data_IF_507514037141
#
_entry.id   IF_507514037141
#
_cell.length_a   1.000
_cell.length_b   1.000
_cell.length_c   1.000
_cell.angle_alpha   90.00
_cell.angle_beta   90.00
_cell.angle_gamma   90.00
#
_symmetry.space_group_name_H-M   'P 1'
#
loop_
_entity.id
_entity.type
_entity.pdbx_description
1 polymer ?
#
# COMPACT_ATOMS: atom_id res chain seq x y z
N UNK A 1 -25.08 -30.17 -11.10
CA UNK A 1 -24.83 -28.92 -10.31
C UNK A 1 -23.53 -28.48 -10.73
N UNK A 2 -23.55 -27.58 -11.49
CA UNK A 2 -22.70 -26.42 -12.85
C UNK A 2 -22.04 -25.94 -11.78
N UNK A 3 -20.82 -26.22 -11.33
CA UNK A 3 -19.99 -25.77 -10.48
C UNK A 3 -19.07 -23.92 -11.46
N UNK A 4 -19.79 -23.15 -10.69
CA UNK A 4 -19.44 -21.58 -10.98
C UNK A 4 -17.83 -21.01 -11.39
N UNK A 5 -17.80 -21.32 -12.85
CA UNK A 5 -16.72 -20.84 -13.48
C UNK A 5 -16.93 -19.63 -13.94
N UNK A 6 -17.45 -18.43 -12.64
CA UNK A 6 -16.63 -17.15 -12.72
C UNK A 6 -15.78 -17.07 -13.43
N UNK A 7 -15.75 -16.11 -14.71
CA UNK A 7 -14.68 -15.61 -15.41
C UNK A 7 -13.32 -15.17 -14.45
N UNK A 8 -12.20 -15.76 -15.28
CA UNK A 8 -11.15 -15.03 -14.26
C UNK A 8 -10.64 -13.80 -14.23
N UNK A 9 -11.37 -13.37 -15.13
CA UNK A 9 -11.54 -11.85 -14.82
C UNK A 9 -12.07 -10.99 -13.03
N UNK A 10 -12.65 -11.70 -12.65
CA UNK A 10 -13.34 -11.30 -11.25
C UNK A 10 -12.37 -12.04 -10.35
N UNK A 11 -11.98 -13.34 -10.69
CA UNK A 11 -10.93 -13.66 -9.15
C UNK A 11 -10.10 -12.61 -9.26
N UNK A 12 -9.08 -12.07 -10.13
CA UNK A 12 -8.05 -10.83 -10.35
C UNK A 12 -8.72 -9.87 -10.06
N UNK A 13 -10.03 -9.31 -9.92
CA UNK A 13 -10.02 -7.79 -9.52
C UNK A 13 -10.48 -8.24 -7.84
N UNK A 14 -11.00 -9.36 -7.76
CA UNK A 14 -11.35 -9.66 -6.24
C UNK A 14 -9.84 -9.42 -5.33
N UNK A 15 -8.95 -10.51 -6.03
CA UNK A 15 -7.53 -10.60 -5.30
C UNK A 15 -7.10 -8.80 -5.26
N UNK A 16 -6.76 -8.27 -6.14
CA UNK A 16 -6.60 -6.93 -6.27
C UNK A 16 -6.97 -6.04 -5.02
N UNK A 17 -8.20 -6.18 -5.27
CA UNK A 17 -8.81 -5.55 -3.38
C UNK A 17 -8.83 -5.95 -2.72
N UNK A 18 -8.47 -7.43 -2.30
CA UNK A 18 -8.04 -8.14 -0.80
C UNK A 18 -6.85 -7.35 -0.77
N UNK A 19 -5.83 -7.67 -1.34
CA UNK A 19 -4.54 -7.24 -1.45
C UNK A 19 -4.53 -5.27 -0.78
N UNK A 20 -4.88 -4.76 -1.64
CA UNK A 20 -5.11 -3.28 -1.68
C UNK A 20 -5.84 -2.98 0.06
N UNK A 21 -6.48 -3.89 0.39
CA UNK A 21 -7.15 -3.93 1.85
C UNK A 21 -6.53 -4.23 2.74
N UNK A 22 -5.48 -5.22 2.66
CA UNK A 22 -4.48 -5.62 3.84
C UNK A 22 -3.33 -4.93 3.90
N UNK A 23 -3.13 -4.80 2.42
CA UNK A 23 -1.96 -2.86 2.36
C UNK A 23 -2.67 -2.34 3.62
N UNK A 24 -3.90 -1.68 2.83
CA UNK A 24 -4.56 -0.25 4.22
C UNK A 24 -4.73 -0.91 5.54
N UNK A 25 -4.75 -2.09 6.00
CA UNK A 25 -4.67 -2.32 7.32
C UNK A 25 -3.72 -2.65 7.83
N UNK A 26 -2.93 -3.31 7.53
CA UNK A 26 -1.09 -3.20 7.92
C UNK A 26 -0.96 -1.95 8.11
N UNK A 27 -0.57 -1.06 7.39
CA UNK A 27 -0.36 0.26 7.03
C UNK A 27 -1.16 1.24 8.58
N UNK A 28 -2.09 0.94 8.48
CA UNK A 28 -2.85 1.59 9.60
C UNK A 28 -2.98 1.30 11.19
N UNK A 29 -2.41 -0.15 11.40
CA UNK A 29 -1.78 -0.91 12.54
C UNK A 29 -0.54 -0.40 12.78
N UNK A 30 0.09 -0.41 12.09
CA UNK A 30 1.67 0.09 11.90
C UNK A 30 1.91 1.50 12.40
N UNK A 31 0.90 2.52 11.76
CA UNK A 31 0.48 3.86 11.95
C UNK A 31 0.11 4.32 13.17
N UNK A 32 -0.86 3.20 13.99
CA UNK A 32 -1.35 3.46 15.43
C UNK A 32 -0.39 3.13 16.12
N UNK A 33 0.01 1.65 15.82
CA UNK A 33 1.08 1.01 17.11
C UNK A 33 2.79 1.80 17.01
N UNK A 34 3.06 1.92 16.03
CA UNK A 34 4.86 2.93 15.82
C UNK A 34 4.36 3.85 15.86
N UNK A 35 3.31 4.67 15.21
CA UNK A 35 3.22 6.03 15.16
C UNK A 35 3.10 6.79 16.92
N UNK A 36 2.05 5.73 17.25
CA UNK A 36 1.70 5.70 18.71
C UNK A 36 2.99 5.97 20.02
N UNK A 37 4.15 5.45 19.68
CA UNK A 37 5.37 5.75 20.33
C UNK A 37 5.91 6.75 19.83
N UNK A 38 5.97 7.49 18.83
CA UNK A 38 6.34 8.83 18.20
C UNK A 38 5.27 10.02 18.72
N UNK A 39 4.27 10.10 18.60
CA UNK A 39 2.52 10.58 19.09
C UNK A 39 3.08 10.41 20.66
N UNK A 40 3.01 9.97 21.46
CA UNK A 40 3.08 9.65 23.01
C UNK A 40 4.53 10.81 23.33
N UNK A 41 5.91 10.35 22.67
CA UNK A 41 6.82 11.04 22.83
C UNK A 41 7.14 12.79 22.38
N UNK A 42 6.02 13.03 21.24
CA UNK A 42 6.15 14.35 20.74
C UNK A 42 5.24 15.22 21.43
N UNK A 43 4.36 14.52 22.13
CA UNK A 43 3.31 15.16 23.38
C UNK A 43 3.87 15.52 24.61
N UNK A 44 4.16 14.34 25.03
CA UNK A 44 5.20 14.73 26.27
C UNK A 44 6.56 16.06 26.29
N UNK A 45 7.10 16.17 24.91
CA UNK A 45 7.98 17.58 24.73
C UNK A 45 7.09 18.65 24.48
N UNK A 46 6.00 18.30 23.88
CA UNK A 46 5.46 19.52 23.31
C UNK A 46 4.76 20.10 25.08
N UNK A 47 4.28 19.67 25.87
CA UNK A 47 3.71 20.10 27.49
C UNK A 47 5.29 20.81 28.40
N UNK A 48 6.73 19.51 27.80
CA UNK A 48 7.54 19.71 28.70
C UNK A 48 7.84 21.58 28.53
N UNK A 49 7.91 21.64 27.35
CA UNK A 49 8.60 22.80 26.19
C UNK A 49 7.02 24.36 26.52
N UNK A 50 6.18 23.92 27.06
CA UNK A 50 4.65 24.63 26.77
C UNK A 50 3.98 25.13 25.91
N UNK A 51 4.45 24.06 24.41
CA UNK A 51 3.96 24.20 23.49
C UNK A 51 2.43 23.56 22.90
N UNK A 52 1.38 24.52 24.01
CA UNK A 52 0.05 23.99 23.27
C UNK A 52 -0.64 23.71 22.47
N UNK A 53 0.28 24.86 21.18
CA UNK A 53 -0.44 24.33 19.83
C UNK A 53 0.42 23.42 19.26
N UNK A 54 1.40 22.30 19.38
CA UNK A 54 2.14 21.66 18.92
C UNK A 54 1.05 20.42 19.44
N UNK A 55 0.93 20.32 21.02
CA UNK A 55 0.09 19.55 21.65
C UNK A 55 -1.18 19.48 21.19
N UNK A 56 -1.75 19.92 20.80
CA UNK A 56 -3.25 20.23 20.42
C UNK A 56 -3.33 19.89 19.34
N UNK A 57 -2.26 20.22 18.19
CA UNK A 57 -2.45 20.14 16.99
C UNK A 57 -1.87 18.34 16.62
N UNK A 58 -1.15 17.70 17.74
CA UNK A 58 -0.62 16.52 17.80
C UNK A 58 -1.68 15.29 18.32
N UNK A 59 -2.21 15.51 19.08
CA UNK A 59 -3.62 14.99 19.55
C UNK A 59 -4.55 14.62 18.40
N UNK A 60 -4.82 16.44 17.52
CA UNK A 60 -6.03 15.93 16.67
C UNK A 60 -5.81 15.25 15.41
N UNK A 61 -4.16 14.98 15.31
CA UNK A 61 -3.88 14.25 13.91
C UNK A 61 -4.31 13.03 14.38
N UNK A 62 -3.08 12.69 15.89
CA UNK A 62 -3.06 11.12 16.00
C UNK A 62 -4.50 10.48 16.42
N UNK A 63 -5.79 11.83 16.74
CA UNK A 63 -6.72 10.69 16.96
C UNK A 63 -7.57 10.66 15.70
N UNK A 64 -7.18 11.42 14.79
CA UNK A 64 -7.85 11.18 13.24
C UNK A 64 -7.60 9.67 12.96
N UNK A 65 -6.18 8.91 12.87
CA UNK A 65 -5.49 7.85 12.53
C UNK A 65 -6.42 6.81 13.85
N UNK A 66 -6.87 7.08 15.00
CA UNK A 66 -6.85 6.17 15.66
C UNK A 66 -8.94 6.04 15.24
N UNK A 67 -9.46 6.90 14.89
CA UNK A 67 -11.13 7.31 14.52
C UNK A 67 -11.02 6.54 12.80
N UNK A 68 -10.03 6.32 11.94
CA UNK A 68 -9.85 6.19 11.07
C UNK A 68 -9.61 4.23 11.16
N UNK A 69 -9.14 3.99 12.11
CA UNK A 69 -8.80 2.77 12.72
C UNK A 69 -9.62 1.85 13.62
N UNK A 70 -10.83 2.64 13.92
CA UNK A 70 -11.80 2.15 14.67
C UNK A 70 -12.90 2.31 13.69
N UNK A 71 -13.14 3.05 12.34
CA UNK A 71 -14.16 3.01 11.63
C UNK A 71 -14.13 2.16 10.83
N UNK A 72 -13.99 0.78 10.76
CA UNK A 72 -13.79 -0.21 10.27
C UNK A 72 -15.45 -0.69 9.35
N UNK A 73 -16.40 0.26 9.21
CA UNK A 73 -17.38 -0.32 8.62
C UNK A 73 -17.58 0.79 7.59
N UNK A 74 -16.89 1.99 7.32
CA UNK A 74 -16.30 2.67 6.49
C UNK A 74 -16.16 2.35 5.34
N UNK A 75 -16.62 2.59 3.71
CA UNK A 75 -16.57 1.72 2.18
C UNK A 75 -14.55 2.46 2.11
N UNK A 76 -14.14 1.02 1.59
CA UNK A 76 -12.41 0.71 1.58
C UNK A 76 -12.50 2.61 1.17
N UNK A 77 -12.80 2.70 -0.13
CA UNK A 77 -12.27 4.06 -0.83
C UNK A 77 -11.84 5.09 0.22
N UNK A 78 -13.22 5.72 0.99
CA UNK A 78 -12.90 6.73 1.75
C UNK A 78 -12.01 6.20 3.32
N UNK A 79 -11.85 5.35 3.45
CA UNK A 79 -10.88 4.81 4.79
C UNK A 79 -9.39 4.85 3.80
N UNK A 80 -9.01 4.79 2.60
CA UNK A 80 -7.75 5.16 1.54
C UNK A 80 -7.71 6.48 2.00
N UNK A 81 -8.38 7.10 0.93
CA UNK A 81 -8.56 8.77 0.33
C UNK A 81 -8.09 9.00 2.31
N UNK A 82 -9.41 9.08 3.43
CA UNK A 82 -8.71 9.59 4.77
C UNK A 82 -7.52 9.17 5.52
N UNK A 83 -6.83 8.09 4.73
CA UNK A 83 -5.73 7.72 5.44
C UNK A 83 -4.46 8.45 4.60
N UNK A 84 -4.77 8.82 3.44
CA UNK A 84 -3.99 9.81 3.17
C UNK A 84 -4.00 10.75 3.13
N UNK A 85 -5.23 11.48 3.42
CA UNK A 85 -5.10 13.28 3.72
C UNK A 85 -4.81 12.86 4.92
N UNK A 86 -5.00 12.06 5.66
CA UNK A 86 -3.82 12.21 7.10
C UNK A 86 -2.61 12.00 7.96
N UNK A 87 -1.61 11.36 6.47
CA UNK A 87 -0.89 11.31 6.03
C UNK A 87 -0.15 13.06 5.51
N UNK A 88 -0.82 13.25 4.71
CA UNK A 88 -0.56 14.74 4.08
C UNK A 88 -0.56 15.65 4.74
N UNK A 89 -1.78 15.97 5.59
CA UNK A 89 -1.48 16.45 6.53
C UNK A 89 -0.50 16.70 7.62
N UNK A 90 -0.18 15.54 8.10
CA UNK A 90 0.81 15.44 9.12
C UNK A 90 1.74 15.82 8.81
N UNK A 91 1.94 14.80 7.35
CA UNK A 91 3.38 15.68 6.92
C UNK A 91 3.58 17.05 6.73
N UNK A 92 2.34 17.57 6.50
CA UNK A 92 2.77 19.36 5.77
C UNK A 92 3.14 19.94 7.32
N UNK A 93 2.02 19.51 8.33
CA UNK A 93 1.87 20.14 9.72
C UNK A 93 3.38 20.27 10.44
N UNK A 94 3.66 18.76 10.18
CA UNK A 94 5.59 18.46 10.75
C UNK A 94 6.58 19.66 9.92
N UNK A 95 6.30 19.74 8.61
CA UNK A 95 7.45 20.44 7.62
C UNK A 95 6.95 22.00 8.09
N UNK A 96 5.35 22.56 8.46
CA UNK A 96 5.95 23.68 9.11
C UNK A 96 5.99 24.00 10.37
N UNK A 97 6.15 23.35 10.85
CA UNK A 97 6.41 23.37 12.58
C UNK A 97 7.75 22.75 13.25
N UNK A 98 8.30 21.56 12.18
CA UNK A 98 9.81 21.27 12.35
C UNK A 98 10.97 21.42 11.25
N UNK A 99 10.08 22.14 10.10
CA UNK A 99 10.96 22.58 9.21
C UNK A 99 11.42 21.38 7.40
N UNK A 100 12.41 21.49 7.02
CA UNK A 100 12.55 20.37 6.33
C UNK A 100 13.32 19.21 6.70
N UNK A 101 13.90 18.95 8.38
CA UNK A 101 13.88 17.84 8.62
C UNK A 101 13.89 16.52 8.08
N UNK A 102 14.48 15.60 8.01
CA UNK A 102 14.02 14.18 7.25
C UNK A 102 12.56 13.95 7.98
N UNK A 103 12.14 14.31 8.85
CA UNK A 103 10.56 13.41 9.32
C UNK A 103 9.63 13.52 8.24
N UNK A 104 9.22 15.02 7.96
CA UNK A 104 8.65 15.41 7.39
C UNK A 104 8.01 15.28 5.99
N UNK A 105 9.19 15.42 5.01
CA UNK A 105 9.81 14.71 3.37
C UNK A 105 9.41 13.25 3.35
N UNK A 106 9.87 12.35 4.62
CA UNK A 106 9.32 11.09 4.24
C UNK A 106 7.87 10.68 4.52
N UNK A 107 7.40 11.15 5.40
CA UNK A 107 5.97 11.06 5.57
C UNK A 107 4.91 11.12 3.96
N UNK A 108 5.39 12.22 3.50
CA UNK A 108 4.78 12.80 1.94
C UNK A 108 5.50 11.48 0.67
N UNK A 109 7.20 11.36 0.96
CA UNK A 109 7.07 10.37 -0.32
C UNK A 109 6.32 8.88 0.24
N UNK A 110 6.44 8.24 1.22
CA UNK A 110 5.59 7.14 1.86
C UNK A 110 4.06 7.28 1.30
N UNK A 111 3.56 8.36 1.69
CA UNK A 111 2.28 8.65 0.73
C UNK A 111 2.10 8.37 -0.37
N UNK A 112 3.16 8.62 -1.17
CA UNK A 112 3.10 8.61 -2.71
C UNK A 112 2.97 7.44 -3.08
N UNK A 113 4.11 6.86 -2.49
CA UNK A 113 4.34 5.13 -2.48
C UNK A 113 2.67 4.21 -2.12
N UNK A 114 2.13 4.94 -0.89
CA UNK A 114 0.94 4.23 -0.71
C UNK A 114 -0.10 4.91 -1.27
N UNK A 115 0.12 5.86 -2.22
CA UNK A 115 -1.08 6.25 -3.25
C UNK A 115 -1.12 5.20 -4.83
N UNK A 116 0.33 4.88 -4.49
CA UNK A 116 0.64 4.07 -5.75
C UNK A 116 -0.33 2.72 -5.80
N UNK A 117 0.27 2.36 -3.87
CA UNK A 117 -0.89 0.88 -3.90
C UNK A 117 -2.31 0.78 -3.74
N UNK A 118 -2.65 1.98 -3.44
CA UNK A 118 -4.14 2.39 -2.77
C UNK A 118 -4.90 2.63 -4.12
N UNK A 119 -4.62 3.18 -4.96
CA UNK A 119 -5.21 3.72 -5.83
C UNK A 119 -4.50 3.51 -7.21
N UNK A 120 -5.15 3.94 -8.25
CA UNK A 120 -4.55 4.19 -9.98
C UNK A 120 -3.45 5.02 -10.10
N UNK A 121 -2.41 4.73 -11.20
CA UNK A 121 -1.88 5.23 -11.89
C UNK A 121 -2.16 7.34 -11.57
N UNK A 122 -3.23 7.01 -12.12
CA UNK A 122 -3.93 8.85 -12.24
C UNK A 122 -3.70 9.40 -11.00
N UNK A 123 -4.40 8.85 -9.90
CA UNK A 123 -4.07 9.19 -8.62
C UNK A 123 -3.12 9.28 -7.99
N UNK A 124 -1.61 8.77 -8.12
CA UNK A 124 -0.72 8.39 -7.62
C UNK A 124 0.12 9.82 -8.35
N UNK A 125 -0.13 9.86 -9.55
CA UNK A 125 0.61 11.03 -9.85
C UNK A 125 0.53 12.79 -9.82
N UNK A 126 -1.40 12.69 -8.78
CA UNK A 126 -1.47 13.65 -8.33
C UNK A 126 -1.08 13.94 -7.23
N UNK A 127 -1.09 13.05 -6.60
CA UNK A 127 -0.35 12.94 -5.09
C UNK A 127 1.00 13.25 -5.00
N UNK A 128 1.83 12.94 -5.82
CA UNK A 128 3.24 12.87 -5.65
C UNK A 128 3.57 14.53 -6.18
N UNK A 129 2.52 15.14 -7.31
CA UNK A 129 2.76 16.47 -7.86
C UNK A 129 2.48 17.29 -7.19
N UNK A 130 1.29 16.97 -6.04
CA UNK A 130 1.26 17.96 -5.18
C UNK A 130 1.95 18.03 -3.51
N UNK A 131 2.66 16.58 -3.43
CA UNK A 131 3.40 17.09 -2.81
C UNK A 131 4.89 17.39 -2.65
N UNK A 132 5.48 17.41 -4.02
CA UNK A 132 6.57 18.14 -4.72
C UNK A 132 5.71 19.49 -4.30
N UNK A 133 4.50 20.25 -4.94
CA UNK A 133 4.51 21.52 -5.02
C UNK A 133 4.31 22.09 -3.78
N UNK A 134 3.41 21.30 -2.52
CA UNK A 134 3.64 21.23 -1.03
C UNK A 134 5.18 21.57 -0.87
N UNK A 135 6.17 20.66 -1.15
CA UNK A 135 7.38 20.92 -0.48
C UNK A 135 7.99 22.95 -1.00
N UNK A 136 8.17 22.52 -2.75
CA UNK A 136 8.29 23.79 -3.21
C UNK A 136 7.63 25.67 -2.13
N UNK A 137 6.29 25.18 -1.94
CA UNK A 137 5.34 25.70 -1.60
C UNK A 137 5.95 26.73 -0.19
N UNK A 138 5.96 25.48 0.69
CA UNK A 138 6.78 25.81 1.90
C UNK A 138 7.83 26.36 2.12
N UNK A 139 9.02 25.59 1.17
CA UNK A 139 10.54 25.46 0.93
C UNK A 139 9.89 27.10 0.78
N UNK A 140 9.50 27.83 -0.31
CA UNK A 140 9.40 29.35 -0.42
C UNK A 140 8.98 29.90 0.58
N UNK A 141 7.90 29.69 1.50
CA UNK A 141 7.17 30.55 2.20
C UNK A 141 8.29 30.86 3.71
N UNK A 142 9.33 29.64 3.76
CA UNK A 142 10.29 29.36 4.47
C UNK A 142 11.86 30.47 4.11
N UNK A 143 12.43 30.26 3.02
CA UNK A 143 13.22 31.38 2.42
C UNK A 143 12.89 32.39 2.15
N UNK A 144 11.67 32.75 2.23
CA UNK A 144 10.77 34.51 2.70
C UNK A 144 10.84 34.74 4.03
N UNK A 145 10.94 33.97 5.07
CA UNK A 145 11.24 34.28 6.16
C UNK A 145 9.83 35.03 6.81
N UNK A 146 8.42 34.81 5.83
CA UNK A 146 7.55 34.87 6.46
C UNK A 146 7.22 34.03 7.82
N UNK A 147 7.55 33.01 7.36
CA UNK A 147 7.56 32.04 8.56
C UNK A 147 8.97 31.65 9.69
N UNK A 148 9.10 31.96 10.61
CA UNK A 148 10.15 31.29 11.15
C UNK A 148 10.29 30.20 11.83
N UNK A 149 10.48 28.96 11.18
CA UNK A 149 10.11 27.70 12.68
C UNK A 149 11.41 27.55 13.43
N UNK A 150 10.79 27.32 14.46
CA UNK A 150 11.36 27.45 15.67
C UNK A 150 12.50 25.57 15.70
N UNK A 151 13.49 25.71 15.11
CA UNK A 151 14.00 24.18 14.74
C UNK A 151 15.07 23.86 15.87
N UNK A 152 15.40 25.01 16.62
CA UNK A 152 16.64 24.46 17.44
C UNK A 152 16.13 23.49 18.66
N UNK A 153 15.15 23.97 19.61
CA UNK A 153 14.30 23.57 20.76
C UNK A 153 14.42 22.09 20.24
N UNK A 154 13.69 21.66 19.57
CA UNK A 154 12.84 20.27 19.28
C UNK A 154 14.03 19.31 18.07
N UNK A 155 14.85 19.22 17.85
CA UNK A 155 15.31 19.28 17.21
C UNK A 155 16.92 18.81 16.52
N UNK A 156 17.56 19.09 18.38
CA UNK A 156 18.95 19.62 18.37
C UNK A 156 19.93 17.89 18.18
N UNK A 157 20.49 18.21 17.05
CA UNK A 157 21.27 16.93 16.64
C UNK A 157 22.60 16.47 17.72
N UNK A 158 22.57 17.28 18.83
CA UNK A 158 23.34 16.63 19.59
C UNK A 158 22.71 15.72 20.88
N UNK A 159 21.10 15.48 20.71
CA UNK A 159 20.22 14.99 21.40
C UNK A 159 20.43 13.67 21.40
N UNK A 160 20.89 12.60 21.41
CA UNK A 160 20.74 10.91 21.44
C UNK A 160 19.23 10.76 21.14
N UNK A 161 18.23 11.45 22.00
CA UNK A 161 16.70 10.67 22.07
C UNK A 161 16.29 11.54 20.48
N UNK A 162 16.82 12.63 20.21
CA UNK A 162 15.96 13.06 19.15
C UNK A 162 16.61 12.21 17.92
N UNK A 163 17.90 11.49 17.73
CA UNK A 163 18.07 10.48 16.92
C UNK A 163 17.13 9.19 16.75
N UNK A 164 16.89 9.04 18.11
CA UNK A 164 15.71 7.30 18.09
C UNK A 164 14.55 8.06 17.88
N UNK A 165 13.68 9.66 17.80
CA UNK A 165 13.05 9.94 17.18
C UNK A 165 12.87 9.81 15.92
N UNK A 166 13.89 10.55 14.96
CA UNK A 166 13.93 10.67 13.58
C UNK A 166 14.37 9.18 13.25
N UNK A 167 14.63 8.28 13.99
CA UNK A 167 14.71 6.82 13.08
C UNK A 167 14.00 6.05 13.40
N UNK A 168 12.90 5.87 14.21
CA UNK A 168 11.60 6.02 14.50
C UNK A 168 10.57 6.33 13.78
N UNK A 169 10.80 7.46 13.14
CA UNK A 169 10.05 8.09 12.15
C UNK A 169 10.23 7.44 10.70
N UNK A 170 11.63 7.29 10.58
CA UNK A 170 12.35 6.48 9.83
C UNK A 170 11.67 4.93 8.92
N UNK A 171 11.91 4.44 10.33
CA UNK A 171 11.58 2.88 10.41
C UNK A 171 9.70 2.85 10.29
N UNK A 172 8.69 3.63 10.54
CA UNK A 172 7.68 3.37 9.99
C UNK A 172 7.26 3.73 8.47
N UNK A 173 7.94 5.01 7.90
CA UNK A 173 7.72 5.72 6.99
C UNK A 173 8.27 4.20 5.74
N UNK A 174 9.67 4.64 5.71
CA UNK A 174 10.08 3.24 5.37
C UNK A 174 9.61 1.96 5.38
N UNK A 175 9.08 1.53 6.14
CA UNK A 175 8.54 0.19 6.56
C UNK A 175 7.22 -0.16 6.11
N UNK A 176 6.81 0.87 6.18
CA UNK A 176 5.11 1.34 5.28
C UNK A 176 5.44 1.11 3.67
N UNK A 177 6.78 1.44 3.45
CA UNK A 177 7.41 2.05 1.75
C UNK A 177 7.60 0.39 1.49
N UNK A 178 8.10 -0.12 2.10
CA UNK A 178 8.81 -1.29 2.03
C UNK A 178 7.91 -2.63 1.86
N UNK A 179 7.32 -2.77 2.93
CA UNK A 179 6.01 -3.82 2.95
C UNK A 179 4.96 -3.47 2.18
N UNK A 180 4.67 -2.37 2.00
CA UNK A 180 3.99 -2.03 0.49
C UNK A 180 4.16 -2.25 -0.71
N UNK A 181 5.51 -2.38 -1.04
CA UNK A 181 6.21 -2.55 -2.36
C UNK A 181 6.39 -4.40 -2.30
N UNK A 182 7.05 -5.13 -1.01
CA UNK A 182 6.92 -6.36 -0.98
C UNK A 182 5.77 -7.43 -1.47
N UNK A 183 4.58 -6.57 -0.82
CA UNK A 183 3.56 -7.02 -0.88
C UNK A 183 2.89 -7.47 -2.40
N UNK A 184 3.34 -6.33 -2.97
CA UNK A 184 3.02 -6.17 -4.50
C UNK A 184 3.49 -6.63 -5.23
N UNK A 185 4.42 -7.06 -4.91
CA UNK A 185 5.97 -7.88 -5.92
C UNK A 185 4.94 -9.09 -5.08
N UNK A 186 5.35 -9.68 -3.95
CA UNK A 186 5.22 -11.51 -3.77
C UNK A 186 3.36 -11.78 -4.28
N UNK A 187 2.67 -10.65 -4.76
CA UNK A 187 1.28 -11.41 -4.89
C UNK A 187 1.54 -10.88 -6.99
N UNK A 188 2.36 -10.46 -7.21
CA UNK A 188 2.39 -10.62 -8.43
C UNK A 188 3.13 -11.78 -9.14
N UNK A 189 4.12 -11.79 -7.96
CA UNK A 189 4.94 -13.52 -8.41
C UNK A 189 4.05 -14.79 -8.23
N UNK A 190 2.90 -14.84 -6.92
CA UNK A 190 2.08 -15.63 -7.26
C UNK A 190 1.08 -15.68 -8.28
N UNK A 191 0.48 -14.49 -8.78
CA UNK A 191 -0.51 -14.51 -9.84
C UNK A 191 0.62 -15.18 -11.03
N UNK A 192 1.57 -15.10 -11.51
CA UNK A 192 2.10 -15.47 -12.41
C UNK A 192 2.73 -16.66 -12.23
N UNK A 193 2.85 -17.48 -11.37
CA UNK A 193 2.93 -18.74 -11.20
C UNK A 193 1.63 -19.63 -11.05
N UNK A 194 0.36 -19.17 -10.83
CA UNK A 194 -0.59 -19.55 -10.73
C UNK A 194 -0.83 -19.67 -12.19
N UNK A 195 -1.25 -18.73 -12.85
CA UNK A 195 -1.13 -18.67 -14.21
C UNK A 195 -0.26 -19.45 -15.31
N UNK A 196 1.03 -19.81 -14.59
CA UNK A 196 1.88 -20.79 -15.49
C UNK A 196 1.49 -22.18 -15.29
N UNK A 197 1.15 -22.37 -13.67
CA UNK A 197 0.45 -23.86 -13.28
C UNK A 197 -0.35 -23.90 -14.24
N UNK A 198 -2.14 -23.31 -14.43
CA UNK A 198 -2.74 -23.12 -14.80
C UNK A 198 -2.80 -23.22 -16.95
N UNK A 199 -2.11 -22.75 -17.21
CA UNK A 199 -0.86 -23.37 -18.93
C UNK A 199 -1.01 -24.63 -18.76
N UNK A 200 0.15 -24.89 -18.00
CA UNK A 200 0.89 -26.27 -17.67
C UNK A 200 -0.69 -27.07 -17.64
N UNK A 201 -1.57 -27.16 -16.71
CA UNK A 201 -2.54 -27.77 -16.66
C UNK A 201 -3.50 -28.06 -17.83
N UNK A 202 -3.22 -26.96 -18.32
CA UNK A 202 -4.60 -26.83 -19.63
C UNK A 202 -3.49 -27.32 -20.94
N UNK A 203 -2.40 -27.84 -21.28
CA UNK A 203 -1.54 -27.95 -22.50
C UNK A 203 -1.85 -29.44 -21.49
N UNK A 204 -1.97 -29.74 -20.63
CA UNK A 204 -1.96 -31.38 -20.48
C UNK A 204 -3.28 -31.92 -20.31
N UNK A 205 -3.92 -31.56 -20.21
CA UNK A 205 -5.64 -31.83 -20.78
C UNK A 205 -5.73 -31.68 -21.90
N UNK A 206 -5.27 -30.97 -23.22
CA UNK A 206 -5.13 -30.46 -24.29
C UNK A 206 -4.76 -32.20 -25.18
N UNK A 207 -3.13 -32.43 -24.36
CA UNK A 207 -2.36 -34.03 -24.51
C UNK A 207 -3.47 -34.71 -24.50
N UNK A 208 -3.73 -35.47 -23.27
CA UNK A 208 -4.96 -36.09 -22.85
C UNK A 208 -5.85 -36.32 -23.45
N UNK A 209 -6.54 -35.50 -23.97
CA UNK A 209 -7.53 -35.30 -25.44
C UNK A 209 -6.99 -35.69 -26.53
N UNK A 210 -6.24 -35.31 -27.12
CA UNK A 210 -5.90 -35.85 -28.26
C UNK A 210 -4.88 -37.15 -28.42
N UNK A 211 -4.89 -37.70 -26.78
CA UNK A 211 -4.48 -39.11 -27.23
C UNK A 211 -5.70 -39.99 -26.98
N UNK A 212 -6.83 -39.53 -26.23
CA UNK A 212 -8.20 -40.51 -26.42
C UNK A 212 -8.34 -40.25 -27.61
N UNK A 213 -8.63 -38.97 -27.84
CA UNK A 213 -9.22 -39.21 -30.05
C UNK A 213 -8.61 -39.82 -30.43
N UNK A 214 -7.14 -39.83 -30.41
CA UNK A 214 -6.19 -40.91 -31.38
C UNK A 214 -6.83 -41.91 -30.89
N UNK A 215 -6.40 -42.84 -29.94
CA UNK A 215 -7.20 -43.97 -29.59
C UNK A 215 -8.54 -44.13 -30.08
N UNK A 216 -9.66 -43.54 -29.67
CA UNK A 216 -11.14 -43.56 -30.52
C UNK A 216 -11.04 -43.64 -32.41
N UNK A 217 -10.31 -43.02 -32.49
CA UNK A 217 -10.23 -43.17 -34.23
C UNK A 217 -9.30 -44.54 -34.46
N UNK A 218 -8.30 -45.33 -33.72
CA UNK A 218 -7.25 -46.54 -33.67
C UNK A 218 -8.89 -47.52 -34.16
N UNK A 219 -9.62 -47.22 -32.97
CA UNK A 219 -10.35 -47.96 -32.82
C UNK A 219 -11.49 -48.41 -33.48
N UNK A 220 -11.95 -47.40 -34.47
CA UNK A 220 -12.96 -47.47 -35.29
C UNK A 220 -12.59 -47.50 -36.77
N UNK A 221 -10.73 -47.28 -37.06
CA UNK A 221 -10.67 -48.03 -37.90
C UNK A 221 -10.69 -49.44 -38.09
N UNK A 222 -10.25 -50.06 -36.73
CA UNK A 222 -9.88 -51.47 -36.69
C UNK A 222 -11.31 -52.15 -36.87
N UNK A 223 -12.46 -51.57 -36.52
CA UNK A 223 -14.25 -52.23 -36.49
C UNK A 223 -14.59 -51.84 -38.06
N UNK A 224 -14.02 -50.63 -38.31
CA UNK A 224 -14.24 -50.76 -40.45
C UNK A 224 -13.62 -51.86 -40.76
N UNK A 225 -12.15 -52.03 -40.64
CA UNK A 225 -11.57 -52.85 -41.62
C UNK A 225 -12.41 -54.71 -41.17
N UNK A 226 -12.56 -54.58 -40.17
CA UNK A 226 -13.31 -56.23 -39.84
C UNK A 226 -14.46 -56.23 -40.51
N UNK A 227 -15.61 -55.15 -40.94
CA UNK A 227 -16.64 -54.96 -41.29
C UNK A 227 -16.30 -55.32 -42.42
N UNK A 228 -15.09 -54.69 -43.40
CA UNK A 228 -15.60 -54.63 -44.91
C UNK A 228 -14.96 -56.14 -45.31
N UNK A 229 -14.20 -57.09 -44.48
CA UNK A 229 -14.09 -58.42 -44.20
C UNK A 229 -14.91 -59.37 -44.60
N UNK A 230 -16.09 -59.05 -43.82
CA UNK A 230 -17.48 -59.70 -43.63
C UNK A 230 -18.16 -59.80 -44.75
N UNK A 231 -17.64 -58.69 -45.79
CA UNK A 231 -18.95 -58.47 -46.98
C UNK A 231 -18.26 -58.75 -48.27
N UNK A 232 -17.26 -59.27 -47.72
CA UNK A 232 -16.65 -60.42 -48.93
C UNK A 232 -16.58 -61.41 -49.20
#
# INVERSE_FOLDING_TARGET
>A
MADDATSPKRDVIRDARSVRQQVLNSSLLVAVVVGGVAFVRTLLDAINLGAWRIAGGTIALYSGFVILFLAKRLHYRFRALGFLTLLYVVGVFMLLMAGYLAAPVLILASESVLAAVLFRRKVTLIVLALNLLTLLAVGAVLASGLMVVETTTFYDPAGFMNWIRVATIFAVFCGIAVVSVDVVTNHLNESLRDQAELIENLKGAMQLHEEADRQRRAAESRLRDTRQGDDG
#
